data_IF_604487121279
#
_entry.id   IF_604487121279
#
_cell.length_a   1.000
_cell.length_b   1.000
_cell.length_c   1.000
_cell.angle_alpha   90.00
_cell.angle_beta   90.00
_cell.angle_gamma   90.00
#
_symmetry.space_group_name_H-M   'P 1'
#
loop_
_entity.id
_entity.type
_entity.pdbx_description
1 polymer ?
#
# COMPACT_ATOMS: atom_id res chain seq x y z
N UNK A 1 9.97 27.25 9.28
CA UNK A 1 8.73 26.56 8.68
C UNK A 1 9.24 25.02 8.29
N UNK A 2 9.44 23.86 8.53
CA UNK A 2 9.94 22.41 8.18
C UNK A 2 9.04 22.40 7.16
N UNK A 3 10.85 22.72 5.65
CA UNK A 3 9.76 22.63 4.39
C UNK A 3 10.15 20.55 4.46
N UNK A 4 8.95 19.59 4.47
CA UNK A 4 8.71 18.24 4.48
C UNK A 4 9.17 18.54 3.09
N UNK A 5 10.23 17.73 2.30
CA UNK A 5 10.28 17.37 1.02
C UNK A 5 9.50 16.37 1.10
N UNK A 6 8.70 16.34 -0.44
CA UNK A 6 7.86 15.20 -0.63
C UNK A 6 8.79 13.87 -0.86
N UNK A 7 8.23 12.83 -0.11
CA UNK A 7 8.94 11.58 0.06
C UNK A 7 8.89 11.01 -1.57
N UNK A 8 9.86 9.60 -1.56
CA UNK A 8 9.65 9.11 -2.75
C UNK A 8 9.40 7.70 -2.25
N UNK A 9 8.73 7.75 -3.06
CA UNK A 9 7.73 6.07 -3.54
C UNK A 9 9.08 4.96 -3.71
N UNK A 10 8.91 4.47 -2.92
CA UNK A 10 10.32 3.35 -2.57
C UNK A 10 10.44 2.28 -3.42
N UNK A 11 8.68 1.71 -3.48
CA UNK A 11 8.59 0.73 -4.93
C UNK A 11 8.88 1.12 -6.23
N UNK A 12 9.01 2.30 -6.53
CA UNK A 12 9.00 3.03 -8.43
C UNK A 12 7.79 2.40 -8.60
N UNK A 13 7.85 2.58 -10.00
CA UNK A 13 7.04 2.08 -10.99
C UNK A 13 7.52 1.11 -12.17
N UNK A 14 8.30 0.20 -11.68
CA UNK A 14 8.62 -0.75 -12.17
C UNK A 14 7.69 -2.08 -12.74
N UNK A 15 7.71 -2.72 -13.65
CA UNK A 15 6.58 -3.96 -13.92
C UNK A 15 6.50 -4.74 -13.30
N UNK A 16 7.63 -4.88 -11.82
CA UNK A 16 7.47 -5.93 -11.30
C UNK A 16 6.66 -5.35 -10.15
N UNK A 17 6.74 -4.28 -9.49
CA UNK A 17 6.15 -3.71 -8.76
C UNK A 17 4.88 -3.16 -8.91
N UNK A 18 4.15 -3.41 -10.25
CA UNK A 18 3.27 -3.15 -10.50
C UNK A 18 1.88 -4.26 -10.89
N UNK A 19 3.12 -5.25 -10.99
CA UNK A 19 2.08 -6.68 -10.82
C UNK A 19 2.08 -7.33 -9.26
N UNK A 20 3.06 -7.25 -8.51
CA UNK A 20 2.66 -7.03 -7.29
C UNK A 20 1.82 -6.73 -6.81
N UNK A 21 0.90 -5.08 -7.04
CA UNK A 21 -0.18 -4.32 -7.13
C UNK A 21 -1.20 -5.14 -7.10
N UNK A 22 -1.26 -6.11 -8.46
CA UNK A 22 -2.51 -6.49 -9.26
C UNK A 22 -2.83 -7.27 -8.13
N UNK A 23 -2.00 -8.15 -7.86
CA UNK A 23 -2.49 -9.56 -6.91
C UNK A 23 -3.91 -8.82 -5.66
N UNK A 24 -3.51 -7.51 -5.57
CA UNK A 24 -4.62 -6.81 -4.21
C UNK A 24 -6.24 -6.91 -4.32
N UNK A 25 -6.87 -7.55 -3.49
CA UNK A 25 -8.30 -7.47 -3.79
C UNK A 25 -8.96 -6.91 -2.52
N UNK A 26 -10.12 -6.46 -2.83
CA UNK A 26 -10.47 -5.62 -1.49
C UNK A 26 -10.73 -6.54 -0.40
N UNK A 27 -10.70 -7.88 -0.85
CA UNK A 27 -11.21 -9.49 0.59
C UNK A 27 -9.87 -9.38 1.53
N UNK A 28 -8.78 -9.17 0.09
CA UNK A 28 -7.57 -9.91 1.31
C UNK A 28 -6.54 -8.26 1.54
N UNK A 29 -6.87 -7.35 1.30
CA UNK A 29 -6.27 -5.95 1.76
C UNK A 29 -7.38 -5.21 2.20
N UNK A 30 -8.72 -4.99 2.24
CA UNK A 30 -9.80 -4.13 3.05
C UNK A 30 -10.99 -4.79 4.10
N UNK A 31 -10.44 -6.23 3.91
CA UNK A 31 -11.45 -6.89 4.44
C UNK A 31 -12.21 -6.19 6.24
N UNK A 32 -11.24 -5.72 6.63
CA UNK A 32 -11.75 -5.11 8.10
C UNK A 32 -13.11 -3.84 7.99
N UNK A 33 -12.55 -3.25 6.29
CA UNK A 33 -13.77 -2.15 6.25
C UNK A 33 -14.66 -2.90 5.21
N UNK A 34 -15.06 -4.08 5.03
CA UNK A 34 -15.96 -4.51 3.59
C UNK A 34 -17.39 -4.06 4.52
N UNK A 35 -17.41 -5.00 6.19
CA UNK A 35 -18.76 -4.96 6.66
C UNK A 35 -19.48 -3.68 6.97
N UNK A 36 -18.29 -2.34 6.32
CA UNK A 36 -19.38 -1.01 6.36
C UNK A 36 -19.65 -0.55 4.98
N UNK A 37 -19.10 -1.39 3.72
CA UNK A 37 -19.52 -0.78 2.67
C UNK A 37 -20.50 -1.66 2.27
N UNK A 38 -21.77 -0.33 2.21
CA UNK A 38 -23.20 -0.71 1.50
C UNK A 38 -23.41 -0.12 0.29
N UNK A 39 -24.50 0.02 -0.11
CA UNK A 39 -24.91 0.64 -1.91
C UNK A 39 -25.24 1.71 -1.28
N UNK A 40 -24.74 2.34 -1.92
CA UNK A 40 -25.14 3.96 -2.23
C UNK A 40 -24.63 5.03 -1.84
N UNK A 41 -23.09 4.60 -0.95
CA UNK A 41 -22.16 5.01 -0.29
C UNK A 41 -21.10 5.93 -1.16
N UNK A 42 -20.73 6.64 -1.14
CA UNK A 42 -19.42 8.18 -2.10
C UNK A 42 -17.99 7.58 -1.05
N UNK A 43 -16.67 7.59 -1.90
CA UNK A 43 -16.01 6.83 -1.41
C UNK A 43 -15.08 6.97 -2.53
N UNK A 44 -13.64 7.25 -1.53
CA UNK A 44 -12.33 8.18 -1.44
C UNK A 44 -11.65 6.79 -1.77
N UNK A 45 -10.95 6.59 -3.02
CA UNK A 45 -9.69 5.61 -2.33
C UNK A 45 -8.57 6.00 -2.69
N UNK A 46 -7.49 6.35 -1.64
CA UNK A 46 -6.42 7.24 -1.74
C UNK A 46 -5.45 6.19 -2.49
N UNK A 47 -4.46 6.71 -3.33
CA UNK A 47 -3.58 5.97 -3.74
C UNK A 47 -3.88 4.61 -4.05
N UNK A 48 -5.04 4.88 -4.88
CA UNK A 48 -5.38 3.54 -5.99
C UNK A 48 -4.62 2.94 -6.78
N UNK A 49 -3.44 3.18 -7.20
CA UNK A 49 -2.45 2.29 -7.69
C UNK A 49 -2.95 1.71 -9.23
N UNK A 50 -3.09 0.13 -9.63
CA UNK A 50 -3.03 -0.25 -10.56
C UNK A 50 -4.88 -0.55 -10.24
N UNK A 51 -5.74 0.00 -9.15
CA UNK A 51 -6.70 0.15 -9.19
C UNK A 51 -7.61 -1.50 -9.03
N UNK A 52 -7.16 -2.30 -8.39
CA UNK A 52 -7.61 -3.66 -8.72
C UNK A 52 -8.40 -3.32 -7.19
N UNK A 53 -7.70 -2.62 -5.96
CA UNK A 53 -8.95 -2.90 -4.85
C UNK A 53 -10.00 -1.56 -5.12
N UNK A 54 -9.62 -0.62 -6.14
CA UNK A 54 -10.66 0.44 -5.86
C UNK A 54 -12.02 -0.12 -7.10
N UNK A 55 -11.77 -0.82 -7.83
CA UNK A 55 -12.80 -1.55 -8.57
C UNK A 55 -13.95 -2.64 -7.62
N UNK A 56 -13.20 -2.90 -6.69
CA UNK A 56 -14.01 -4.22 -5.49
C UNK A 56 -14.93 -3.29 -4.92
N UNK A 57 -14.19 -2.19 -4.52
CA UNK A 57 -14.93 -1.48 -3.51
C UNK A 57 -16.28 -0.65 -4.32
N UNK A 58 -16.16 -0.30 -5.46
CA UNK A 58 -17.09 0.34 -6.44
C UNK A 58 -17.96 -0.53 -6.76
N UNK A 59 -17.80 -1.55 -7.04
CA UNK A 59 -18.88 -3.30 -7.25
C UNK A 59 -19.61 -3.28 -6.07
N UNK A 60 -19.11 -2.85 -4.19
CA UNK A 60 -19.89 -3.02 -3.39
C UNK A 60 -20.66 -1.75 -3.22
N UNK A 61 -20.70 -0.59 -3.29
CA UNK A 61 -21.34 0.24 -3.03
C UNK A 61 -22.63 1.14 -4.40
N UNK A 62 -22.48 0.55 -5.25
CA UNK A 62 -23.63 0.47 -6.32
C UNK A 62 -25.08 0.90 -5.76
N UNK A 63 -25.48 1.95 -5.65
CA UNK A 63 -25.59 2.90 -7.24
C UNK A 63 -24.63 3.76 -6.38
N UNK A 64 -23.78 4.03 -5.21
CA UNK A 64 -22.83 4.97 -4.78
C UNK A 64 -21.39 4.87 -5.74
N UNK A 65 -20.91 5.46 -5.32
CA UNK A 65 -19.49 5.87 -6.59
C UNK A 65 -17.97 5.83 -5.98
N UNK A 66 -17.19 5.56 -6.55
CA UNK A 66 -15.59 5.49 -5.93
C UNK A 66 -15.17 6.48 -6.72
N UNK A 67 -14.26 7.52 -5.95
CA UNK A 67 -12.77 8.27 -6.49
C UNK A 67 -11.71 7.32 -6.32
N UNK A 68 -10.99 6.81 -7.21
CA UNK A 68 -9.58 6.70 -6.91
C UNK A 68 -8.54 7.84 -7.55
N UNK A 69 -7.21 7.79 -6.48
CA UNK A 69 -6.40 9.00 -7.17
C UNK A 69 -5.28 8.62 -6.57
N UNK A 70 -4.17 8.87 -7.63
CA UNK A 70 -3.26 8.42 -7.38
C UNK A 70 -2.56 9.33 -7.75
N UNK A 71 -1.11 9.35 -7.60
CA UNK A 71 -0.49 10.16 -7.55
C UNK A 71 -0.08 11.29 -9.27
N UNK A 72 0.18 10.16 -10.15
CA UNK A 72 0.45 10.53 -11.51
C UNK A 72 -0.23 10.01 -12.51
N UNK A 73 -0.61 10.15 -13.62
CA UNK A 73 -1.28 10.04 -14.52
C UNK A 73 -1.37 8.59 -14.99
N UNK A 74 -0.04 8.16 -15.29
CA UNK A 74 0.65 6.95 -15.49
C UNK A 74 -0.06 6.01 -15.12
N UNK A 75 -0.05 6.12 -13.64
CA UNK A 75 -0.75 4.96 -12.52
C UNK A 75 -2.12 4.81 -12.57
N UNK A 76 -2.57 6.35 -13.37
CA UNK A 76 -4.41 6.13 -12.95
C UNK A 76 -4.72 5.33 -14.29
N UNK A 77 -3.58 5.57 -15.68
CA UNK A 77 -4.33 4.37 -16.86
C UNK A 77 -3.83 3.49 -16.95
N UNK A 78 -3.70 2.99 -15.53
CA UNK A 78 -4.05 1.21 -15.12
C UNK A 78 -4.98 1.05 -14.80
N UNK A 79 -5.17 1.96 -13.46
CA UNK A 79 -6.73 2.05 -12.86
C UNK A 79 -7.69 2.18 -14.05
N UNK A 80 -7.97 2.93 -14.84
CA UNK A 80 -8.88 2.77 -16.17
C UNK A 80 -9.31 2.07 -16.57
N UNK A 81 -7.77 1.27 -17.39
CA UNK A 81 -8.40 -0.22 -17.93
C UNK A 81 -8.76 -1.27 -17.14
N UNK A 82 -8.20 -1.41 -15.97
CA UNK A 82 -9.31 -2.19 -14.56
C UNK A 82 -10.62 -2.22 -14.48
N UNK A 83 -11.09 -0.66 -14.10
CA UNK A 83 -12.18 -0.71 -13.95
C UNK A 83 -12.60 -0.15 -15.81
N UNK A 84 -12.32 -0.48 -16.91
CA UNK A 84 -13.37 -0.69 -18.04
C UNK A 84 -13.20 -1.81 -18.09
N UNK A 85 -12.91 -3.27 -17.80
CA UNK A 85 -12.51 -4.43 -17.92
C UNK A 85 -13.31 -4.91 -17.00
N UNK A 86 -13.95 -4.17 -16.05
CA UNK A 86 -15.25 -4.55 -15.53
C UNK A 86 -16.23 -4.25 -15.16
N UNK A 87 -16.21 -3.63 -16.17
CA UNK A 87 -17.63 -2.70 -16.80
C UNK A 87 -17.94 -1.67 -16.05
N UNK A 88 -17.31 -1.02 -15.03
CA UNK A 88 -18.05 -0.19 -14.00
C UNK A 88 -18.17 0.97 -14.41
N UNK A 89 -18.97 2.08 -14.42
CA UNK A 89 -19.40 3.31 -14.76
C UNK A 89 -19.79 4.14 -13.11
N UNK A 90 -19.51 3.36 -12.03
CA UNK A 90 -19.66 4.01 -11.17
C UNK A 90 -18.31 4.79 -9.83
N UNK A 91 -17.18 4.60 -11.06
CA UNK A 91 -15.76 4.66 -10.81
C UNK A 91 -14.98 5.86 -11.74
N UNK A 92 -14.83 7.11 -10.72
CA UNK A 92 -13.86 7.80 -11.34
C UNK A 92 -12.26 7.55 -10.85
N UNK A 93 -11.35 8.11 -12.03
CA UNK A 93 -10.21 8.83 -11.33
C UNK A 93 -9.32 10.14 -11.41
N UNK A 94 -8.83 10.51 -10.57
CA UNK A 94 -8.08 11.85 -10.73
C UNK A 94 -6.79 12.03 -9.89
N UNK A 95 -5.65 12.93 -10.37
CA UNK A 95 -4.77 12.77 -9.29
C UNK A 95 -4.65 13.55 -8.18
N UNK A 96 -4.38 13.36 -7.09
CA UNK A 96 -4.29 14.28 -6.29
C UNK A 96 -3.08 14.21 -5.05
N UNK A 97 -2.29 15.08 -4.23
CA UNK A 97 -1.71 14.79 -3.00
C UNK A 97 -2.58 14.51 -1.61
N UNK A 98 -2.16 13.35 -0.82
CA UNK A 98 -2.87 13.47 0.46
C UNK A 98 -2.38 14.22 1.27
N UNK A 99 -1.42 14.95 1.03
CA UNK A 99 -1.12 15.92 1.70
C UNK A 99 -1.91 17.11 1.77
N UNK A 100 -2.64 17.14 0.71
CA UNK A 100 -3.65 18.25 0.22
C UNK A 100 -4.46 17.83 -0.76
N UNK A 101 -5.61 17.25 -0.21
CA UNK A 101 -6.73 16.63 -1.34
C UNK A 101 -7.57 17.54 -1.96
N UNK A 102 -7.56 17.43 -3.43
CA UNK A 102 -8.32 18.35 -4.10
C UNK A 102 -10.02 18.26 -4.08
N UNK A 103 -10.42 18.35 -2.84
CA UNK A 103 -11.31 17.94 -2.72
C UNK A 103 -12.12 18.75 -1.66
N UNK A 104 -13.70 19.35 -1.92
CA UNK A 104 -14.21 19.87 -0.76
C UNK A 104 -14.45 18.77 0.66
N UNK A 105 -14.47 19.48 1.64
CA UNK A 105 -15.25 19.26 3.19
C UNK A 105 -15.67 18.14 2.60
N UNK A 106 -16.41 17.33 3.63
CA UNK A 106 -17.37 16.46 3.66
C UNK A 106 -18.04 15.61 2.64
N UNK A 107 -16.89 15.35 1.50
CA UNK A 107 -17.34 15.09 0.54
C UNK A 107 -17.68 13.75 0.47
N UNK A 108 -17.16 12.99 0.81
CA UNK A 108 -17.14 11.30 0.89
C UNK A 108 -17.15 10.81 2.12
N UNK A 109 -18.13 9.70 2.39
CA UNK A 109 -18.93 8.97 3.48
C UNK A 109 -18.05 7.87 3.80
N UNK A 110 -16.84 7.81 2.84
CA UNK A 110 -15.55 6.64 3.41
C UNK A 110 -14.62 7.07 2.86
N UNK A 111 -13.36 7.58 3.16
CA UNK A 111 -12.42 7.68 2.67
C UNK A 111 -11.46 6.52 3.00
N UNK A 112 -10.53 5.64 1.85
CA UNK A 112 -9.67 4.69 2.46
C UNK A 112 -8.26 4.98 2.00
N UNK A 113 -7.22 4.32 2.33
CA UNK A 113 -6.11 4.02 1.57
C UNK A 113 -5.45 3.05 1.94
N UNK A 114 -4.46 1.65 1.13
CA UNK A 114 -4.06 0.69 1.54
C UNK A 114 -2.88 0.57 1.20
N UNK A 115 -1.50 0.62 2.19
CA UNK A 115 -0.35 0.68 1.61
C UNK A 115 0.37 1.92 1.28
N UNK A 116 -0.40 3.65 1.54
CA UNK A 116 -0.12 4.78 1.07
C UNK A 116 0.54 4.78 2.41
N UNK A 117 0.60 4.90 3.79
CA UNK A 117 1.20 5.51 4.92
C UNK A 117 2.29 5.48 5.12
N UNK A 118 2.63 4.05 4.72
CA UNK A 118 4.12 4.22 4.94
C UNK A 118 4.79 4.35 3.77
N UNK A 119 4.32 5.50 2.69
CA UNK A 119 5.23 5.84 2.29
C UNK A 119 5.27 7.47 1.97
N UNK A 120 4.38 8.28 2.47
CA UNK A 120 3.73 9.60 2.49
C UNK A 120 5.28 10.18 3.46
N UNK A 121 5.32 11.71 3.73
CA UNK A 121 6.43 12.42 4.53
C UNK A 121 5.52 12.73 5.52
N UNK A 122 4.39 12.64 5.72
CA UNK A 122 3.76 13.60 6.77
C UNK A 122 2.45 12.39 7.11
N UNK A 123 2.46 11.37 7.36
CA UNK A 123 1.46 10.31 7.52
C UNK A 123 -0.13 10.98 8.48
N UNK A 124 0.06 11.85 9.59
CA UNK A 124 -0.71 12.90 10.34
C UNK A 124 -1.14 13.51 9.20
N UNK A 125 -0.39 14.38 9.19
CA UNK A 125 -1.17 15.42 8.15
C UNK A 125 -2.01 15.05 6.48
N UNK A 126 -1.86 13.36 6.26
CA UNK A 126 -2.66 12.83 5.58
C UNK A 126 -3.53 12.22 6.02
N UNK A 127 -3.70 11.70 6.92
CA UNK A 127 -5.13 11.33 7.90
C UNK A 127 -5.63 12.36 8.26
N UNK A 128 -4.91 13.68 8.42
CA UNK A 128 -6.01 15.03 8.89
C UNK A 128 -6.98 15.32 7.64
N UNK A 129 -6.45 15.29 6.48
CA UNK A 129 -6.48 15.36 5.32
C UNK A 129 -8.12 14.34 4.32
N UNK A 130 -7.49 12.79 5.01
CA UNK A 130 -8.70 12.08 4.75
C UNK A 130 -9.77 12.36 5.77
N UNK A 131 -9.80 12.77 6.82
CA UNK A 131 -10.96 13.33 8.05
C UNK A 131 -11.64 14.70 7.30
N UNK A 132 -11.26 15.44 6.45
CA UNK A 132 -11.66 16.70 6.13
C UNK A 132 -12.49 16.70 5.34
N UNK A 133 -12.09 15.57 4.19
CA UNK A 133 -12.55 15.54 2.98
C UNK A 133 -13.98 14.53 3.41
N UNK A 134 -13.97 13.68 4.72
CA UNK A 134 -14.82 12.47 4.94
C UNK A 134 -16.00 13.59 5.58
N UNK A 135 -17.04 12.60 5.60
CA UNK A 135 -18.38 13.29 6.21
C UNK A 135 -18.44 13.27 7.49
N UNK A 136 -18.73 13.83 8.22
CA UNK A 136 -18.98 13.91 10.04
C UNK A 136 -19.33 12.59 10.15
N UNK A 137 -19.11 11.70 11.02
CA UNK A 137 -18.92 10.35 11.15
C UNK A 137 -19.15 9.11 10.41
N UNK A 138 -18.71 9.75 9.09
CA UNK A 138 -18.05 9.13 8.09
C UNK A 138 -16.93 7.99 8.92
N UNK A 139 -16.44 7.14 7.42
CA UNK A 139 -15.34 6.07 8.18
C UNK A 139 -13.93 6.85 7.02
N UNK A 140 -12.62 6.27 7.71
CA UNK A 140 -11.53 7.08 7.27
C UNK A 140 -10.70 5.82 7.99
N UNK A 141 -10.37 5.22 6.97
CA UNK A 141 -9.79 3.51 7.13
C UNK A 141 -8.55 3.48 6.32
N UNK A 142 -7.66 2.64 6.94
CA UNK A 142 -5.91 2.52 6.52
C UNK A 142 -5.69 1.49 6.45
N UNK A 143 -4.92 0.78 5.97
CA UNK A 143 -4.16 -0.43 6.26
C UNK A 143 -2.83 -0.20 5.63
N UNK A 144 -1.54 -0.78 6.74
CA UNK A 144 -0.40 -0.50 6.09
C UNK A 144 0.61 -1.86 6.21
N UNK A 145 1.71 -2.24 5.70
CA UNK A 145 2.20 -3.14 6.08
C UNK A 145 3.32 -2.61 7.09
N UNK A 146 4.07 -3.78 7.32
CA UNK A 146 4.87 -3.59 9.24
C UNK A 146 6.34 -4.36 8.90
N UNK A 147 7.30 -3.89 7.94
CA UNK A 147 8.06 -4.84 7.38
C UNK A 147 9.03 -5.48 8.38
N UNK A 148 9.19 -5.07 9.77
CA UNK A 148 9.93 -5.52 10.77
C UNK A 148 9.36 -6.62 11.19
N UNK A 149 8.04 -6.75 11.04
CA UNK A 149 6.76 -7.84 11.34
C UNK A 149 7.43 -9.28 10.46
N UNK A 150 8.05 -8.75 9.17
CA UNK A 150 7.84 -10.08 8.52
C UNK A 150 8.42 -11.40 9.10
N UNK A 151 8.12 -12.15 8.65
CA UNK A 151 8.01 -13.59 9.34
C UNK A 151 8.43 -14.59 7.87
N UNK A 152 9.29 -15.38 7.69
CA UNK A 152 9.41 -16.27 6.92
C UNK A 152 10.47 -17.44 7.24
N UNK A 153 10.46 -18.59 6.28
CA UNK A 153 10.75 -19.98 6.61
C UNK A 153 11.02 -21.00 4.38
N UNK A 154 12.11 -21.14 4.57
CA UNK A 154 13.45 -21.08 5.37
C UNK A 154 14.28 -19.64 5.50
N UNK A 155 15.20 -19.55 6.46
CA UNK A 155 15.29 -18.29 6.97
C UNK A 155 17.19 -18.56 6.15
N UNK A 156 16.92 -18.02 5.14
CA UNK A 156 18.18 -17.49 4.11
C UNK A 156 18.69 -16.05 4.52
N UNK A 157 20.35 -16.19 4.69
CA UNK A 157 20.87 -15.27 5.20
C UNK A 157 20.88 -13.97 4.63
N UNK A 158 20.78 -14.23 3.30
CA UNK A 158 20.46 -12.77 2.20
C UNK A 158 19.05 -12.11 2.24
N UNK A 159 18.20 -12.83 2.49
CA UNK A 159 16.92 -12.65 3.15
C UNK A 159 16.73 -11.63 3.94
N UNK A 160 17.37 -11.40 5.21
CA UNK A 160 17.67 -10.84 6.10
C UNK A 160 18.50 -9.25 5.51
N UNK A 161 19.42 -9.60 4.93
CA UNK A 161 19.60 -8.43 4.80
C UNK A 161 19.11 -7.74 3.33
N UNK A 162 18.17 -8.22 2.54
CA UNK A 162 16.86 -7.86 1.96
C UNK A 162 16.30 -6.77 2.79
N UNK A 163 16.10 -7.27 3.81
CA UNK A 163 14.58 -6.76 4.85
C UNK A 163 15.39 -5.29 5.35
N UNK A 164 17.03 -5.51 5.87
CA UNK A 164 17.37 -4.00 6.44
C UNK A 164 17.89 -3.02 5.48
N UNK A 165 17.97 -3.90 4.03
CA UNK A 165 18.49 -2.73 2.66
C UNK A 165 16.61 -1.81 2.33
N UNK A 166 15.60 -2.84 2.16
CA UNK A 166 14.46 -2.10 1.91
C UNK A 166 14.07 -0.86 3.32
N UNK A 167 14.37 -1.40 4.26
CA UNK A 167 13.92 -0.29 5.65
C UNK A 167 14.75 1.21 5.35
N UNK A 168 16.07 0.74 5.03
CA UNK A 168 16.94 1.85 5.15
C UNK A 168 16.89 2.69 3.99
N UNK A 169 16.23 2.35 2.62
CA UNK A 169 16.03 3.18 1.19
C UNK A 169 14.60 3.66 2.17
N UNK A 170 13.55 2.68 2.22
CA UNK A 170 12.32 3.55 2.73
C UNK A 170 12.32 4.86 3.63
N UNK A 171 13.33 4.21 5.16
CA UNK A 171 13.63 5.77 5.48
C UNK A 171 14.04 7.08 4.91
N UNK A 172 15.56 6.47 4.39
CA UNK A 172 15.97 7.38 3.59
C UNK A 172 14.98 8.44 2.47
N UNK A 173 13.81 7.64 1.66
CA UNK A 173 13.27 8.27 1.30
C UNK A 173 12.08 9.01 2.19
N UNK A 174 12.00 9.05 2.87
CA UNK A 174 10.97 9.92 4.01
C UNK A 174 10.01 8.63 4.68
N UNK A 175 9.98 7.72 4.05
CA UNK A 175 8.53 6.66 3.98
C UNK A 175 9.17 6.42 5.85
N UNK A 176 7.73 5.37 6.33
CA UNK A 176 8.12 4.68 7.45
C UNK A 176 7.81 3.08 7.45
N UNK A 177 8.61 2.30 6.95
CA UNK A 177 8.48 0.97 6.98
C UNK A 177 7.77 0.06 7.47
N UNK A 178 7.75 0.64 9.10
CA UNK A 178 7.18 -0.04 10.09
C UNK A 178 5.88 0.77 10.22
N UNK A 179 5.10 0.89 9.16
CA UNK A 179 4.03 1.87 9.11
C UNK A 179 2.67 1.19 10.32
N UNK A 180 2.37 0.01 9.79
CA UNK A 180 1.67 -1.01 10.61
C UNK A 180 1.10 -1.15 11.86
N UNK A 181 2.62 -0.56 12.71
CA UNK A 181 2.36 -0.47 14.23
C UNK A 181 1.95 0.74 14.45
N UNK A 182 2.25 1.79 13.70
CA UNK A 182 1.97 2.99 14.29
C UNK A 182 0.79 4.12 13.83
N UNK A 183 0.09 2.95 12.71
CA UNK A 183 -1.21 3.51 12.44
C UNK A 183 -2.13 4.25 13.26
N UNK A 184 -2.30 3.78 14.70
CA UNK A 184 -2.68 4.12 15.99
C UNK A 184 -2.12 5.27 16.31
N UNK A 185 -1.00 5.41 16.82
CA UNK A 185 -0.70 6.54 16.92
C UNK A 185 -0.99 7.63 16.30
N UNK A 186 -0.60 7.37 14.67
CA UNK A 186 -0.79 8.62 14.04
C UNK A 186 -2.35 9.02 13.64
N UNK A 187 -3.15 7.80 13.66
CA UNK A 187 -5.12 8.31 14.02
C UNK A 187 -5.01 9.43 15.40
N UNK A 188 -4.40 9.06 16.35
CA UNK A 188 -4.22 9.75 17.62
C UNK A 188 -4.26 10.89 17.20
N UNK A 189 -2.78 11.03 16.75
CA UNK A 189 -1.96 12.50 16.57
C UNK A 189 -2.85 13.56 15.56
N UNK A 190 -3.58 13.00 14.47
CA UNK A 190 -4.53 13.79 13.68
C UNK A 190 -5.66 13.76 14.00
N UNK A 191 -6.15 13.45 15.65
CA UNK A 191 -7.23 13.93 16.55
C UNK A 191 -8.43 13.14 16.47
N UNK A 192 -8.06 11.69 15.58
CA UNK A 192 -9.46 11.23 15.40
C UNK A 192 -9.33 10.63 16.91
N UNK A 193 -10.77 10.28 18.09
CA UNK A 193 -10.96 9.88 18.73
C UNK A 193 -11.72 8.65 18.81
N UNK A 194 -12.64 8.12 17.81
CA UNK A 194 -12.64 6.97 18.03
C UNK A 194 -12.10 6.23 17.09
N UNK A 195 -10.94 5.41 17.28
CA UNK A 195 -10.54 4.44 16.16
C UNK A 195 -10.71 2.86 16.96
N UNK A 196 -10.87 1.73 15.58
CA UNK A 196 -11.19 0.56 15.65
C UNK A 196 -9.43 0.06 15.02
N UNK A 197 -8.21 -0.28 16.18
CA UNK A 197 -7.14 -0.48 15.41
C UNK A 197 -7.42 -2.14 15.39
N UNK A 198 -6.68 -2.83 14.34
CA UNK A 198 -6.77 -4.04 14.35
C UNK A 198 -5.23 -4.69 13.40
N UNK A 199 -5.50 -6.31 12.87
CA UNK A 199 -3.83 -6.48 12.20
C UNK A 199 -4.95 -7.41 11.86
N UNK A 200 -4.05 -7.85 10.44
CA UNK A 200 -4.25 -9.26 9.13
C UNK A 200 -3.27 -9.71 9.17
N UNK A 201 -2.72 -10.51 8.22
CA UNK A 201 -1.78 -11.26 7.59
C UNK A 201 -1.77 -11.73 5.99
N UNK A 202 -1.02 -11.13 5.23
CA UNK A 202 -0.93 -12.21 4.01
C UNK A 202 -0.17 -13.06 4.34
N UNK A 203 -0.54 -14.12 4.17
CA UNK A 203 0.38 -15.52 3.92
C UNK A 203 0.94 -15.91 2.70
N UNK A 204 1.85 -15.86 2.39
CA UNK A 204 2.47 -17.00 0.72
C UNK A 204 3.11 -17.83 1.10
N UNK A 205 2.51 -19.20 1.21
CA UNK A 205 2.66 -20.43 0.91
C UNK A 205 2.30 -21.47 0.48
N UNK A 206 1.58 -21.66 -0.70
CA UNK A 206 1.43 -22.73 -1.70
C UNK A 206 2.07 -21.96 -2.47
N UNK A 207 2.15 -22.76 -3.50
CA UNK A 207 3.18 -23.29 -4.87
C UNK A 207 3.23 -22.31 -5.66
N UNK A 208 1.90 -21.66 -5.47
CA UNK A 208 1.92 -20.44 -7.35
C UNK A 208 1.84 -19.36 -6.06
N UNK A 209 1.97 -18.94 -4.87
CA UNK A 209 1.84 -17.93 -4.27
C UNK A 209 3.09 -17.77 -3.66
N UNK A 210 4.10 -18.06 -3.58
CA UNK A 210 5.99 -18.32 -3.21
C UNK A 210 6.37 -18.26 -4.66
N UNK A 211 5.87 -18.71 -5.69
CA UNK A 211 6.43 -18.56 -7.17
C UNK A 211 6.17 -17.02 -7.43
N UNK A 212 4.62 -16.22 -7.35
CA UNK A 212 4.63 -15.19 -7.75
C UNK A 212 5.37 -14.02 -6.52
N UNK A 213 5.34 -13.86 -5.60
CA UNK A 213 5.95 -13.04 -4.92
C UNK A 213 7.63 -13.24 -4.71
N UNK A 214 8.22 -14.28 -4.40
CA UNK A 214 9.62 -14.89 -4.64
C UNK A 214 9.98 -14.35 -6.31
N UNK A 215 9.53 -14.49 -7.49
CA UNK A 215 9.74 -13.94 -8.61
C UNK A 215 9.75 -12.39 -8.80
N UNK A 216 8.43 -11.94 -8.46
CA UNK A 216 8.38 -10.51 -8.08
C UNK A 216 9.47 -10.26 -7.14
N UNK A 217 9.96 -10.30 -5.90
CA UNK A 217 10.83 -9.45 -5.42
C UNK A 217 12.12 -10.19 -6.04
N UNK A 218 12.41 -10.78 -7.05
CA UNK A 218 14.02 -11.42 -7.71
C UNK A 218 14.14 -10.31 -8.61
N UNK A 219 13.00 -10.08 -8.59
CA UNK A 219 13.05 -9.34 -10.60
C UNK A 219 13.04 -7.55 -9.49
N UNK A 220 12.51 -7.39 -9.01
CA UNK A 220 12.48 -5.92 -8.41
C UNK A 220 13.87 -5.25 -7.26
N UNK A 221 14.29 -6.52 -6.74
CA UNK A 221 15.41 -6.13 -6.02
C UNK A 221 16.50 -5.74 -7.47
N UNK A 222 16.65 -6.32 -8.41
CA UNK A 222 17.50 -6.06 -9.61
C UNK A 222 17.36 -4.71 -10.55
N UNK A 223 16.22 -4.49 -10.63
CA UNK A 223 15.52 -3.65 -12.06
C UNK A 223 14.73 -2.72 -11.30
N UNK A 224 14.23 -2.45 -10.40
CA UNK A 224 13.10 -1.34 -9.92
C UNK A 224 14.40 0.03 -9.42
N UNK A 225 13.21 1.01 -9.15
CA UNK A 225 14.12 2.20 -8.66
C UNK A 225 14.62 2.30 -7.10
N UNK A 226 14.41 0.84 -6.65
CA UNK A 226 14.99 0.60 -4.74
C UNK A 226 16.33 -0.03 -5.79
N UNK A 227 16.48 -1.09 -6.52
CA UNK A 227 17.81 -1.21 -7.44
C UNK A 227 19.04 -0.52 -6.98
N UNK A 228 18.47 1.07 -8.01
CA UNK A 228 19.34 1.57 -8.73
C UNK A 228 19.84 2.64 -7.24
N UNK A 229 18.54 3.05 -6.32
CA UNK A 229 18.92 3.91 -5.34
C UNK A 229 19.58 3.32 -4.40
N UNK A 230 19.74 1.11 -4.18
CA UNK A 230 20.64 0.76 -3.14
C UNK A 230 22.02 0.95 -3.61
N UNK A 231 22.48 1.07 -4.78
CA UNK A 231 23.74 0.69 -5.82
C UNK A 231 24.32 2.03 -5.28
N UNK A 232 23.34 2.83 -5.88
CA UNK A 232 23.78 4.41 -6.12
C UNK A 232 24.38 5.03 -5.41
N UNK A 233 23.68 4.92 -3.56
CA UNK A 233 24.16 4.82 -2.37
C UNK A 233 25.01 4.83 -1.47
N UNK A 234 25.54 3.29 -2.69
CA UNK A 234 26.46 2.74 -1.58
C UNK A 234 25.94 1.53 -0.67
N UNK A 235 24.71 1.56 -0.16
CA UNK A 235 24.15 1.06 0.57
C UNK A 235 23.82 -0.49 0.18
N UNK A 236 23.92 -1.17 -1.18
CA UNK A 236 24.50 -2.15 -1.47
C UNK A 236 25.23 -2.33 -3.04
N UNK A 237 26.29 -3.53 -3.19
CA UNK A 237 26.31 -3.68 -4.45
C UNK A 237 26.10 -4.47 -5.27
N UNK A 238 26.33 -4.08 -6.62
CA UNK A 238 25.06 -4.91 -7.88
C UNK A 238 25.46 -6.59 -7.44
N UNK A 239 26.81 -7.28 -6.97
CA UNK A 239 26.50 -8.64 -6.55
C UNK A 239 26.09 -8.97 -5.63
N UNK A 240 25.70 -7.63 -4.32
CA UNK A 240 24.72 -8.38 -3.48
C UNK A 240 23.08 -8.25 -3.90
N UNK A 241 22.75 -7.32 -3.98
CA UNK A 241 21.40 -7.22 -4.88
C UNK A 241 21.66 -8.70 -5.77
N UNK A 242 22.34 -9.57 -6.44
CA UNK A 242 22.22 -10.42 -7.22
C UNK A 242 21.64 -11.72 -6.01
N UNK A 243 22.74 -11.76 -5.28
CA UNK A 243 22.40 -13.02 -4.27
C UNK A 243 21.38 -12.79 -3.47
N UNK A 244 20.49 -11.72 -3.02
CA UNK A 244 19.64 -11.62 -2.68
C UNK A 244 18.10 -12.17 -3.82
N UNK A 245 18.45 -11.69 -4.87
CA UNK A 245 17.52 -12.33 -6.01
C UNK A 245 17.56 -13.42 -5.89
N UNK A 246 18.83 -14.28 -5.88
CA UNK A 246 18.93 -15.69 -5.94
C UNK A 246 18.32 -16.02 -5.20
N UNK A 247 18.30 -15.82 -3.53
CA UNK A 247 17.62 -16.16 -2.30
C UNK A 247 16.17 -15.73 -2.11
N UNK A 248 15.50 -14.91 -3.03
CA UNK A 248 14.32 -15.26 -3.36
C UNK A 248 13.66 -16.19 -4.13
N UNK A 249 14.47 -16.94 -5.47
CA UNK A 249 14.31 -17.76 -6.29
C UNK A 249 14.08 -19.01 -5.50
N UNK A 250 15.15 -19.08 -4.54
CA UNK A 250 15.44 -20.55 -3.70
C UNK A 250 14.27 -20.33 -2.24
N UNK A 251 13.98 -19.57 -1.92
CA UNK A 251 12.79 -19.53 -0.78
C UNK A 251 11.44 -19.90 -1.86
N UNK A 252 11.39 -19.37 -2.83
CA UNK A 252 10.19 -19.30 -3.58
C UNK A 252 9.49 -21.23 -4.08
N UNK A 253 11.26 -21.56 -4.37
CA UNK A 253 10.87 -23.45 -5.06
C UNK A 253 11.36 -24.09 -3.71
N UNK A 254 11.04 -23.58 -2.66
CA UNK A 254 11.17 -24.37 -1.61
C UNK A 254 9.82 -24.71 -1.18
N UNK A 255 9.37 -26.39 -1.08
CA UNK A 255 8.11 -26.58 -0.65
C UNK A 255 7.22 -26.56 0.44
N UNK A 256 8.23 -25.87 1.49
CA UNK A 256 8.15 -26.01 2.75
C UNK A 256 8.49 -24.60 3.23
N UNK A 257 8.24 -23.69 1.96
CA UNK A 257 8.31 -22.07 1.66
C UNK A 257 6.85 -21.38 2.94
N UNK A 258 7.10 -20.66 3.07
CA UNK A 258 6.31 -19.90 4.18
C UNK A 258 6.56 -18.29 4.67
N UNK A 259 5.45 -17.59 3.79
CA UNK A 259 5.50 -15.81 4.60
C UNK A 259 4.81 -15.29 4.89
N UNK A 260 4.98 -14.44 6.63
CA UNK A 260 3.74 -13.82 6.65
C UNK A 260 4.08 -11.90 6.68
N UNK A 261 2.96 -11.19 6.50
CA UNK A 261 3.54 -10.06 6.73
C UNK A 261 2.19 -9.65 7.01
N UNK A 262 2.55 -9.12 8.31
CA UNK A 262 1.57 -8.13 9.47
C UNK A 262 1.21 -6.93 8.72
N UNK A 263 -0.01 -6.50 8.62
CA UNK A 263 -0.54 -5.34 8.77
C UNK A 263 -1.18 -4.59 9.75
N UNK A 264 -1.07 -3.44 10.30
CA UNK A 264 -2.01 -2.98 10.90
C UNK A 264 -3.15 -2.09 9.92
N UNK A 265 -4.33 -2.12 10.67
CA UNK A 265 -5.56 -1.45 10.39
C UNK A 265 -6.28 -0.50 11.59
N UNK A 266 -6.52 0.94 10.81
CA UNK A 266 -7.45 1.37 11.57
C UNK A 266 -8.59 1.49 10.86
N UNK A 267 -9.89 2.02 11.53
CA UNK A 267 -11.18 1.83 11.06
C UNK A 267 -11.48 3.26 12.25
N UNK A 268 -11.41 4.39 11.05
CA UNK A 268 -11.90 5.95 12.24
C UNK A 268 -12.76 6.42 12.16
N UNK A 269 -13.71 6.72 12.36
CA UNK A 269 -14.82 7.83 12.93
C UNK A 269 -14.48 9.26 12.66
N UNK A 270 -15.05 9.76 11.42
CA UNK A 270 -14.77 11.12 11.63
C UNK A 270 -15.65 12.37 12.23
#
# INVERSE_FOLDING_TARGET
MNDKRRAIYTHGYHESVLRSHRRRTAENSAGYLLPYLVPGLSVLDVGCGPGTITVDLAARVVPGSVTGVXPTDDALSLARAEAQLHRLSNISFTTSDVHKLDFPDDAFDVVHAHQVLQHVADPVRALQEMRRVCTPGGIVAARDADYSGFIWFPKLPALDRWLDLYERAARANGGEPDAGRRLLSWARAAGFDDVTPTASVWCFATASAREWWGLVWADRILQSDLAHQLVDSGLATAAQLEEISTAWREWAAAPDGWLAIPHGEILCRA
#
